data_IF_660804936744
#
_entry.id   IF_660804936744
#
_cell.length_a   1.000
_cell.length_b   1.000
_cell.length_c   1.000
_cell.angle_alpha   90.00
_cell.angle_beta   90.00
_cell.angle_gamma   90.00
#
_symmetry.space_group_name_H-M   'P 1'
#
loop_
_entity.id
_entity.type
_entity.pdbx_description
1 polymer ?
#
# COMPACT_ATOMS: atom_id res chain seq x y z
N UNK A 1 -8.33 3.47 -24.14
CA UNK A 1 -7.51 3.27 -23.11
C UNK A 1 -7.35 3.78 -21.70
N UNK A 2 -8.19 5.09 -21.82
CA UNK A 2 -8.02 5.62 -20.53
C UNK A 2 -9.26 5.64 -19.89
N UNK A 3 -10.19 4.86 -19.75
CA UNK A 3 -11.59 4.40 -19.06
C UNK A 3 -11.12 3.16 -18.62
N UNK A 4 -10.40 2.25 -18.65
CA UNK A 4 -9.37 1.02 -18.11
C UNK A 4 -8.75 0.93 -16.77
N UNK A 5 -7.99 2.33 -16.80
CA UNK A 5 -6.65 2.71 -16.10
C UNK A 5 -7.89 3.12 -14.62
N UNK A 6 -8.89 3.99 -15.17
CA UNK A 6 -9.21 4.86 -13.77
C UNK A 6 -10.54 4.11 -13.20
N UNK A 7 -10.99 2.74 -13.64
CA UNK A 7 -11.64 1.85 -13.52
C UNK A 7 -10.59 0.86 -12.38
N UNK A 8 -9.79 0.48 -12.68
CA UNK A 8 -8.71 -0.06 -11.89
C UNK A 8 -8.08 0.32 -10.62
N UNK A 9 -7.84 2.02 -10.64
CA UNK A 9 -7.63 2.62 -9.56
C UNK A 9 -8.68 2.82 -9.08
N UNK A 10 -9.96 3.08 -9.22
CA UNK A 10 -11.43 2.84 -8.34
C UNK A 10 -11.27 1.49 -7.74
N UNK A 11 -10.97 0.72 -8.41
CA UNK A 11 -11.04 -0.74 -7.58
C UNK A 11 -9.95 -0.83 -6.57
N UNK A 12 -8.91 -0.48 -6.64
CA UNK A 12 -7.62 -0.83 -6.05
C UNK A 12 -7.86 0.14 -5.06
N UNK A 13 -8.91 1.69 -4.80
CA UNK A 13 -9.29 2.00 -3.80
C UNK A 13 -10.69 1.51 -2.93
N UNK A 14 -10.87 0.92 -3.52
CA UNK A 14 -12.26 0.08 -2.99
C UNK A 14 -11.92 -0.81 -2.23
N UNK A 15 -11.04 -1.68 -2.88
CA UNK A 15 -10.33 -2.70 -2.07
C UNK A 15 -9.25 -2.57 -0.56
N UNK A 16 -8.67 -1.33 -0.77
CA UNK A 16 -8.26 -0.75 0.36
C UNK A 16 -8.60 -0.38 1.47
N UNK A 17 -10.06 0.02 1.48
CA UNK A 17 -11.26 0.04 2.55
C UNK A 17 -11.73 -0.80 2.94
N UNK A 18 -12.06 -1.97 2.10
CA UNK A 18 -12.58 -3.43 2.70
C UNK A 18 -11.87 -4.08 3.89
N UNK A 19 -10.24 -4.10 3.74
CA UNK A 19 -9.61 -4.73 4.36
C UNK A 19 -9.25 -4.06 5.73
N UNK A 20 -9.82 -3.00 6.01
CA UNK A 20 -9.75 -2.21 7.39
C UNK A 20 -10.88 -2.76 7.81
N UNK A 21 -12.13 -3.41 7.63
CA UNK A 21 -13.09 -3.70 8.92
C UNK A 21 -13.04 -5.09 9.41
N UNK A 22 -12.25 -5.83 9.05
CA UNK A 22 -12.47 -7.22 9.85
C UNK A 22 -12.11 -7.70 10.96
N UNK A 23 -11.20 -6.83 11.92
CA UNK A 23 -10.95 -6.48 13.04
C UNK A 23 -11.99 -6.38 14.41
N UNK A 24 -12.88 -6.75 14.58
CA UNK A 24 -13.89 -6.88 15.68
C UNK A 24 -14.91 -7.79 15.82
N UNK A 25 -14.34 -9.04 16.41
CA UNK A 25 -15.48 -9.88 16.90
C UNK A 25 -15.49 -11.63 16.97
N UNK A 26 -14.85 -11.56 18.19
CA UNK A 26 -14.94 -13.07 18.76
C UNK A 26 -15.03 -12.88 20.38
N UNK A 27 -16.28 -13.13 21.16
CA UNK A 27 -16.49 -12.69 22.45
C UNK A 27 -16.88 -14.48 22.87
N UNK A 28 -16.14 -14.82 24.11
CA UNK A 28 -16.54 -16.02 25.07
C UNK A 28 -15.80 -15.85 26.31
N UNK A 29 -17.02 -16.04 27.44
CA UNK A 29 -16.87 -15.83 28.95
C UNK A 29 -16.17 -16.84 29.90
N UNK A 30 -16.22 -16.89 30.92
CA UNK A 30 -16.38 -15.62 32.24
C UNK A 30 -15.41 -16.55 33.26
N UNK A 31 -15.09 -15.40 33.93
CA UNK A 31 -15.16 -15.62 35.86
C UNK A 31 -13.73 -15.51 36.66
N UNK A 32 -13.84 -14.55 37.22
CA UNK A 32 -13.44 -14.11 38.81
C UNK A 32 -13.02 -12.46 39.12
N UNK A 33 -13.81 -12.33 39.81
CA UNK A 33 -14.18 -11.26 40.52
C UNK A 33 -12.94 -10.85 41.22
N UNK A 34 -12.58 -9.47 41.19
CA UNK A 34 -11.61 -9.30 42.36
C UNK A 34 -12.14 -7.51 42.45
N UNK A 35 -12.50 -6.99 42.98
CA UNK A 35 -12.97 -5.74 43.67
C UNK A 35 -12.39 -4.65 43.25
N UNK A 36 -12.39 -3.54 42.12
CA UNK A 36 -11.49 -2.60 42.09
C UNK A 36 -12.28 -1.58 41.61
N UNK A 37 -12.02 0.09 42.24
CA UNK A 37 -12.77 1.05 41.98
C UNK A 37 -13.38 1.16 40.76
N UNK A 38 -14.56 1.89 40.78
CA UNK A 38 -15.40 2.35 39.58
C UNK A 38 -14.55 3.18 38.59
N UNK A 39 -13.93 2.94 37.29
CA UNK A 39 -13.34 3.28 36.46
C UNK A 39 -14.42 3.56 35.09
N UNK A 40 -15.63 4.52 34.87
CA UNK A 40 -16.14 4.56 33.90
C UNK A 40 -15.26 4.46 32.57
N UNK A 41 -16.12 3.39 31.94
CA UNK A 41 -15.42 3.42 30.26
C UNK A 41 -15.62 4.29 29.50
N UNK A 42 -14.85 5.77 29.48
CA UNK A 42 -14.57 6.71 27.85
C UNK A 42 -13.51 5.96 27.46
N UNK A 43 -13.16 5.13 25.83
CA UNK A 43 -12.42 4.97 25.53
C UNK A 43 -13.05 4.71 24.43
N UNK A 44 -12.91 5.41 23.19
CA UNK A 44 -12.45 5.09 21.81
C UNK A 44 -11.83 5.67 21.48
N UNK A 45 -10.59 5.80 22.22
CA UNK A 45 -9.11 6.75 21.54
C UNK A 45 -8.76 5.60 20.21
N UNK A 46 -9.70 6.03 19.52
CA UNK A 46 -8.71 6.06 17.50
C UNK A 46 -7.44 7.00 18.01
N UNK A 47 -6.08 6.70 17.57
CA UNK A 47 -5.17 7.74 17.59
C UNK A 47 -5.68 8.42 16.37
N UNK A 48 -6.79 8.94 16.66
CA UNK A 48 -6.86 10.46 14.97
C UNK A 48 -5.53 11.00 15.78
N UNK A 49 -4.86 11.38 14.74
CA UNK A 49 -3.81 12.32 14.92
C UNK A 49 -4.25 13.26 14.86
N UNK A 50 -4.82 14.00 15.60
CA UNK A 50 -4.53 15.89 15.29
C UNK A 50 -3.72 16.42 14.41
N UNK A 51 -3.26 16.36 13.03
CA UNK A 51 -3.04 17.27 12.96
C UNK A 51 -2.78 18.32 12.51
N UNK A 52 -2.10 19.14 12.61
CA UNK A 52 -2.15 20.72 12.97
C UNK A 52 -2.87 21.09 11.70
N UNK A 53 -4.14 21.67 11.33
CA UNK A 53 -4.48 22.03 9.89
C UNK A 53 -3.53 23.18 9.41
N UNK A 54 -2.66 23.68 9.57
CA UNK A 54 -1.35 24.62 9.76
C UNK A 54 -0.25 23.59 8.60
N UNK A 55 0.07 22.60 8.68
CA UNK A 55 0.43 21.36 7.94
C UNK A 55 0.06 21.65 6.89
N UNK A 56 -1.34 21.19 6.52
CA UNK A 56 -2.13 21.17 5.41
C UNK A 56 -1.82 22.29 4.63
N UNK A 57 -1.48 23.25 4.98
CA UNK A 57 -1.72 24.95 3.89
C UNK A 57 -0.27 25.01 3.65
N UNK A 58 0.63 24.65 4.39
CA UNK A 58 2.53 24.42 3.75
C UNK A 58 3.12 23.06 3.01
N UNK A 59 2.68 22.36 2.83
CA UNK A 59 2.93 21.47 1.67
C UNK A 59 3.51 21.94 0.30
N UNK A 60 4.93 21.53 0.21
CA UNK A 60 5.40 21.95 -1.86
C UNK A 60 4.14 20.91 -2.59
N UNK A 61 3.81 21.61 -3.76
CA UNK A 61 3.15 20.71 -5.05
C UNK A 61 4.04 19.35 -4.90
N UNK A 62 3.26 18.20 -4.88
CA UNK A 62 3.77 17.48 -5.50
C UNK A 62 3.19 16.10 -6.49
N UNK A 63 4.24 15.89 -7.34
CA UNK A 63 3.76 14.88 -8.10
C UNK A 63 3.71 13.89 -8.83
N UNK A 64 3.12 13.10 -9.18
CA UNK A 64 2.98 11.53 -9.48
C UNK A 64 2.70 10.68 -10.90
N UNK A 65 3.59 10.58 -12.18
CA UNK A 65 3.40 10.05 -13.09
C UNK A 65 2.92 11.25 -13.81
N UNK A 66 3.68 12.88 -13.14
CA UNK A 66 3.31 13.94 -14.36
C UNK A 66 2.09 14.60 -13.85
N UNK A 67 1.17 14.07 -13.08
CA UNK A 67 -0.04 14.84 -12.41
C UNK A 67 0.24 15.46 -11.01
N UNK A 68 -0.19 16.28 -11.05
CA UNK A 68 -0.31 17.29 -9.33
C UNK A 68 -1.38 16.52 -8.91
N UNK A 69 -0.59 16.03 -7.25
CA UNK A 69 -1.55 15.57 -6.36
C UNK A 69 -2.43 16.48 -5.77
N UNK A 70 -3.45 15.97 -5.85
CA UNK A 70 -4.22 17.11 -4.72
C UNK A 70 -4.47 17.52 -3.63
N UNK A 71 -3.63 17.96 -2.76
CA UNK A 71 -3.08 18.14 -1.44
C UNK A 71 -4.11 19.44 -1.29
N UNK A 72 -5.07 20.06 -2.08
CA UNK A 72 -5.87 20.65 -1.21
C UNK A 72 -6.76 20.01 -1.14
N UNK A 73 -7.64 18.96 -1.37
CA UNK A 73 -8.19 17.97 -0.92
C UNK A 73 -7.70 17.43 1.08
N UNK A 74 -8.30 18.00 1.56
CA UNK A 74 -8.08 17.86 3.13
C UNK A 74 -7.81 16.12 3.47
N UNK A 75 -8.76 15.42 2.72
CA UNK A 75 -8.84 13.80 2.49
C UNK A 75 -7.10 13.40 2.29
N UNK A 76 -6.82 13.86 1.17
CA UNK A 76 -5.27 13.45 0.38
C UNK A 76 -4.23 14.10 1.02
N UNK A 77 -4.40 15.29 1.57
CA UNK A 77 -3.58 15.85 2.67
C UNK A 77 -3.12 15.12 3.76
N UNK A 78 -4.20 15.10 4.21
CA UNK A 78 -3.89 14.29 5.53
C UNK A 78 -3.59 12.77 5.43
N UNK A 79 -4.01 11.92 4.54
CA UNK A 79 -3.70 10.30 4.09
C UNK A 79 -1.77 10.58 3.73
N UNK A 80 -1.38 12.29 3.30
CA UNK A 80 0.08 12.12 3.07
C UNK A 80 1.14 12.50 4.31
N UNK A 81 0.48 13.47 5.05
CA UNK A 81 1.03 13.82 6.29
C UNK A 81 0.95 12.50 7.33
N UNK A 82 0.18 12.11 7.22
CA UNK A 82 -0.25 10.55 8.16
C UNK A 82 0.65 9.73 7.69
N UNK A 83 1.00 9.48 6.50
CA UNK A 83 2.18 7.94 5.66
C UNK A 83 3.59 9.27 5.86
N UNK A 84 3.69 10.18 6.19
CA UNK A 84 5.16 11.06 6.35
C UNK A 84 5.60 10.90 7.85
N UNK A 85 4.93 11.43 8.65
CA UNK A 85 4.79 10.96 9.92
C UNK A 85 5.05 9.40 10.75
N UNK A 86 4.23 8.57 10.35
CA UNK A 86 4.45 6.99 9.96
C UNK A 86 5.26 7.13 10.01
N UNK A 87 6.25 7.25 8.86
CA UNK A 87 7.65 6.62 7.87
C UNK A 87 8.89 7.54 8.90
N UNK A 88 8.53 8.67 9.88
CA UNK A 88 9.55 9.22 10.03
C UNK A 88 10.67 8.46 11.39
N UNK A 89 9.32 8.02 12.02
CA UNK A 89 10.07 7.09 13.13
C UNK A 89 10.36 5.84 13.13
N UNK A 90 9.66 5.13 11.93
CA UNK A 90 10.35 3.81 11.53
C UNK A 90 11.83 3.77 10.96
N UNK A 91 12.61 3.87 11.44
CA UNK A 91 13.85 4.12 10.97
C UNK A 91 14.27 2.56 10.11
N UNK A 92 14.47 1.90 10.86
CA UNK A 92 14.73 0.41 10.44
C UNK A 92 13.83 -0.17 8.94
N UNK A 93 12.60 -0.29 9.04
CA UNK A 93 11.90 -0.66 8.07
C UNK A 93 12.01 -0.17 6.84
N UNK A 94 11.96 1.39 6.68
CA UNK A 94 12.14 2.06 6.14
C UNK A 94 13.62 1.95 5.20
N UNK A 95 14.66 1.87 6.24
CA UNK A 95 16.31 1.54 5.77
C UNK A 95 16.23 0.38 5.08
N UNK A 96 15.42 -0.34 5.08
CA UNK A 96 15.43 -2.11 4.13
C UNK A 96 14.68 -1.79 2.90
N UNK A 97 14.21 -0.94 2.63
CA UNK A 97 12.89 -0.76 1.67
C UNK A 97 13.90 0.12 0.89
N UNK A 98 14.63 1.20 1.41
CA UNK A 98 15.35 1.87 0.70
C UNK A 98 16.74 0.90 -0.22
N UNK A 99 17.14 -0.01 0.61
CA UNK A 99 18.24 -0.67 0.20
C UNK A 99 17.79 -1.63 -0.96
N UNK A 100 16.56 -2.37 -1.08
CA UNK A 100 15.76 -3.15 -1.97
C UNK A 100 15.69 -1.97 -3.17
N UNK A 101 14.89 -0.82 -3.16
CA UNK A 101 14.85 0.21 -4.10
C UNK A 101 15.96 0.76 -5.00
N UNK A 102 16.83 0.35 -3.91
CA UNK A 102 18.36 1.15 -4.85
C UNK A 102 18.65 -0.79 -5.84
N UNK A 103 18.65 -1.81 -5.45
CA UNK A 103 19.03 -2.63 -5.89
C UNK A 103 17.88 -2.80 -6.93
N UNK A 104 16.58 -2.69 -7.16
CA UNK A 104 15.30 -3.48 -7.74
C UNK A 104 14.86 -2.10 -8.70
N UNK A 105 15.02 -0.91 -7.95
CA UNK A 105 14.59 0.23 -9.65
C UNK A 105 15.32 0.20 -10.57
N UNK A 106 16.71 0.15 -10.71
CA UNK A 106 17.79 -0.11 -11.80
C UNK A 106 17.11 -1.09 -12.77
N UNK A 107 16.23 -2.08 -12.59
CA UNK A 107 16.28 -3.23 -13.08
C UNK A 107 14.62 -2.75 -13.50
N UNK A 108 13.55 -1.86 -12.35
CA UNK A 108 12.19 -1.91 -12.81
C UNK A 108 12.50 -0.51 -14.14
N UNK A 109 13.25 0.49 -14.02
CA UNK A 109 13.40 1.75 -14.49
C UNK A 109 12.95 1.82 -16.12
N UNK A 110 14.05 0.69 -17.25
CA UNK A 110 14.46 0.49 -18.60
C UNK A 110 12.98 -0.31 -19.08
N UNK A 111 11.99 -1.24 -18.12
CA UNK A 111 11.61 -2.09 -18.12
C UNK A 111 9.99 -1.06 -18.49
N UNK A 112 9.75 -0.07 -17.94
CA UNK A 112 8.69 0.89 -18.16
C UNK A 112 8.90 1.54 -18.67
N UNK A 113 10.31 1.92 -19.12
CA UNK A 113 10.78 3.70 -19.97
C UNK A 113 10.74 2.51 -21.46
N UNK A 114 10.75 1.18 -21.45
CA UNK A 114 10.12 0.53 -22.90
C UNK A 114 8.27 0.33 -23.20
N UNK A 115 7.46 0.48 -22.36
CA UNK A 115 6.48 0.60 -22.21
C UNK A 115 6.14 1.66 -22.45
N UNK A 116 6.72 3.05 -22.23
CA UNK A 116 6.19 4.04 -22.46
C UNK A 116 5.47 4.87 -20.90
N UNK A 117 5.81 3.92 -20.11
CA UNK A 117 5.22 4.45 -18.70
C UNK A 117 6.11 4.98 -17.68
N UNK A 118 5.74 6.12 -16.67
CA UNK A 118 6.57 6.94 -16.23
C UNK A 118 6.93 5.97 -15.23
N UNK A 119 8.20 6.05 -14.80
CA UNK A 119 9.45 6.11 -14.16
C UNK A 119 8.88 6.01 -12.45
N UNK A 120 7.76 7.28 -12.11
CA UNK A 120 7.16 6.88 -10.93
C UNK A 120 6.29 5.81 -10.38
N UNK A 121 6.01 5.09 -11.69
CA UNK A 121 5.11 3.72 -11.46
C UNK A 121 6.07 2.90 -10.19
N UNK A 122 7.51 3.24 -10.68
CA UNK A 122 8.21 2.14 -9.89
C UNK A 122 7.88 2.29 -8.41
N UNK A 123 7.51 2.88 -7.74
CA UNK A 123 6.70 3.37 -6.19
C UNK A 123 5.28 2.01 -5.84
N UNK A 124 4.60 1.89 -6.79
CA UNK A 124 3.59 0.77 -6.95
C UNK A 124 3.95 -0.70 -6.43
N UNK A 125 5.05 -1.18 -6.67
CA UNK A 125 5.49 -2.80 -6.36
C UNK A 125 6.44 -2.30 -4.60
N UNK A 126 6.60 -0.88 -4.45
CA UNK A 126 7.20 -0.97 -3.26
C UNK A 126 6.03 -0.65 -2.18
N UNK A 127 5.20 0.34 -2.66
CA UNK A 127 3.86 0.28 -1.44
C UNK A 127 3.39 -1.45 -1.75
N UNK A 128 3.04 -1.88 -2.66
CA UNK A 128 2.52 -2.98 -2.46
C UNK A 128 3.00 -4.26 -1.78
N UNK A 129 3.99 -4.45 -2.15
CA UNK A 129 5.09 -5.44 -1.18
C UNK A 129 6.33 -5.41 -0.93
N UNK A 130 6.90 -3.78 -0.70
CA UNK A 130 7.94 -3.54 -0.01
C UNK A 130 9.31 -4.29 -0.94
N UNK A 131 8.83 -4.47 -1.91
CA UNK A 131 9.55 -5.26 -3.22
C UNK A 131 10.36 -6.62 -2.79
N UNK A 132 9.30 -7.42 -2.13
CA UNK A 132 9.42 -8.55 -1.78
C UNK A 132 8.63 -9.67 -3.02
N UNK A 133 9.07 -10.59 -3.56
CA UNK A 133 8.84 -11.13 -4.67
C UNK A 133 8.17 -12.28 -4.20
N UNK A 134 8.43 -12.82 -2.84
CA UNK A 134 7.52 -13.97 -1.86
C UNK A 134 6.48 -12.91 -1.79
N UNK A 135 5.65 -12.28 -1.09
CA UNK A 135 4.62 -11.37 -1.16
C UNK A 135 3.63 -11.74 -1.19
N UNK A 136 2.83 -12.32 -0.25
CA UNK A 136 1.14 -12.85 -0.30
C UNK A 136 0.68 -12.54 0.12
N UNK A 137 -0.26 -11.41 -0.16
CA UNK A 137 -2.03 -11.50 0.47
C UNK A 137 -2.73 -12.44 1.13
N UNK A 138 -3.62 -11.98 2.50
CA UNK A 138 -4.57 -12.84 2.39
C UNK A 138 -5.44 -12.95 1.51
N UNK A 139 -5.16 -12.50 0.07
CA UNK A 139 -6.42 -12.67 -0.74
C UNK A 139 -6.04 -13.13 -1.75
N UNK A 140 -4.66 -13.89 -1.63
CA UNK A 140 -4.10 -14.08 -2.98
C UNK A 140 -2.88 -13.53 -3.77
N UNK A 141 -3.42 -11.94 -3.95
CA UNK A 141 -2.52 -11.13 -4.36
C UNK A 141 -1.06 -11.97 -4.43
N UNK A 142 0.22 -11.72 -5.03
CA UNK A 142 1.32 -12.54 -4.94
C UNK A 142 2.47 -11.48 -5.73
N UNK A 143 3.67 -11.15 -5.58
CA UNK A 143 4.67 -11.29 -6.06
C UNK A 143 4.88 -9.46 -5.64
N UNK A 144 5.55 -9.21 -6.61
CA UNK A 144 6.11 -7.52 -6.57
C UNK A 144 5.22 -7.16 -6.37
N UNK A 145 4.07 -6.90 -7.62
CA UNK A 145 3.50 -6.09 -8.09
C UNK A 145 1.90 -6.74 -7.57
N UNK A 146 1.81 -7.57 -6.68
CA UNK A 146 0.25 -7.87 -5.86
C UNK A 146 -0.61 -7.84 -6.74
N UNK A 147 0.13 -9.27 -8.12
CA UNK A 147 -1.13 -9.57 -8.79
C UNK A 147 -1.98 -10.29 -8.48
N UNK A 148 -3.51 -10.54 -8.87
CA UNK A 148 -4.20 -11.53 -8.11
C UNK A 148 -3.95 -12.75 -9.35
N UNK A 149 -4.37 -13.85 -9.16
CA UNK A 149 -4.17 -15.08 -9.94
C UNK A 149 -4.72 -15.14 -11.62
N UNK A 150 -6.31 -14.73 -11.23
CA UNK A 150 -6.35 -13.92 -12.74
C UNK A 150 -5.91 -13.21 -13.51
N UNK A 151 -5.76 -12.08 -12.81
CA UNK A 151 -5.15 -10.78 -13.48
C UNK A 151 -3.80 -10.85 -14.10
N UNK A 152 -3.01 -11.63 -12.92
CA UNK A 152 -1.59 -12.67 -13.60
C UNK A 152 -1.52 -13.62 -15.08
N UNK A 153 -2.30 -13.71 -15.24
CA UNK A 153 -3.02 -14.81 -16.13
C UNK A 153 -3.24 -14.12 -17.61
N UNK A 154 -4.54 -13.09 -17.45
CA UNK A 154 -4.52 -12.33 -18.37
C UNK A 154 -3.52 -11.47 -19.30
N UNK A 155 -2.37 -11.25 -18.17
CA UNK A 155 -1.24 -10.48 -18.44
C UNK A 155 0.00 -11.28 -18.73
N UNK A 156 -0.45 -12.38 -18.99
CA UNK A 156 0.59 -13.77 -19.57
C UNK A 156 1.88 -13.56 -18.82
N UNK A 157 1.59 -14.10 -17.33
CA UNK A 157 2.11 -14.84 -16.35
C UNK A 157 2.04 -15.99 -16.19
N UNK A 158 2.76 -17.21 -16.04
CA UNK A 158 2.77 -18.40 -15.81
C UNK A 158 2.43 -18.66 -14.34
N UNK A 159 1.18 -19.55 -13.83
CA UNK A 159 1.48 -20.21 -12.27
C UNK A 159 0.88 -21.22 -12.15
N UNK A 160 1.96 -22.16 -11.63
CA UNK A 160 2.11 -23.71 -11.51
C UNK A 160 2.43 -24.35 -10.22
N UNK A 161 2.28 -25.64 -10.13
CA UNK A 161 3.15 -25.81 -9.09
C UNK A 161 4.17 -25.90 -9.14
N UNK A 162 5.26 -25.13 -8.11
CA UNK A 162 6.41 -24.96 -8.02
C UNK A 162 7.12 -23.52 -8.77
N UNK A 163 6.40 -23.06 -9.80
CA UNK A 163 6.77 -21.47 -10.41
C UNK A 163 5.30 -20.59 -10.23
N UNK A 164 5.89 -19.49 -9.82
CA UNK A 164 5.00 -18.32 -9.33
C UNK A 164 5.16 -17.06 -10.40
N UNK A 165 5.43 -17.10 -11.92
CA UNK A 165 6.09 -15.82 -12.46
C UNK A 165 5.53 -14.31 -11.87
N UNK A 166 4.28 -14.40 -10.84
CA UNK A 166 4.15 -13.14 -10.63
C UNK A 166 5.47 -12.65 -9.35
N UNK A 167 6.38 -13.81 -8.63
CA UNK A 167 7.56 -13.31 -8.25
C UNK A 167 8.74 -13.10 -8.41
N UNK A 168 8.44 -13.62 -10.25
CA UNK A 168 9.55 -12.96 -11.01
C UNK A 168 9.59 -11.54 -11.22
N UNK A 169 11.23 -10.93 -10.73
CA UNK A 169 10.58 -9.75 -10.90
C UNK A 169 10.96 -8.69 -12.46
N UNK A 170 11.74 -9.58 -13.13
CA UNK A 170 11.65 -8.94 -14.12
C UNK A 170 10.07 -9.42 -15.39
N UNK A 171 9.71 -10.39 -14.89
CA UNK A 171 8.67 -11.38 -16.14
C UNK A 171 7.47 -10.13 -15.43
N UNK A 172 7.22 -9.81 -13.85
CA UNK A 172 5.82 -9.48 -13.15
C UNK A 172 6.11 -8.02 -13.20
N UNK A 173 7.22 -7.26 -14.06
CA UNK A 173 7.38 -5.94 -14.77
C UNK A 173 7.21 -5.48 -15.77
N UNK A 174 7.32 -6.89 -16.61
CA UNK A 174 6.51 -6.75 -18.22
C UNK A 174 4.99 -7.45 -18.42
N UNK A 175 4.64 -7.93 -17.71
CA UNK A 175 3.40 -7.94 -17.37
C UNK A 175 2.40 -6.76 -17.45
#
# INVERSE_FOLDING_TARGET
MQKRILTCLKNLLSLLLLAGLLIVGSAFTPGASLNRPNYTPSSTLSPTIHVDPTLLTGLPPVYFCGESVPIHEEAVARRLVSALVRNTTRNQALLRIRQRAAVFFPIIEPILARHGIPLDFKYLPLVESALQGFAVSPKGATGYWQFMPATARELGLSIGNGSDERQHLVKSTNA
#
